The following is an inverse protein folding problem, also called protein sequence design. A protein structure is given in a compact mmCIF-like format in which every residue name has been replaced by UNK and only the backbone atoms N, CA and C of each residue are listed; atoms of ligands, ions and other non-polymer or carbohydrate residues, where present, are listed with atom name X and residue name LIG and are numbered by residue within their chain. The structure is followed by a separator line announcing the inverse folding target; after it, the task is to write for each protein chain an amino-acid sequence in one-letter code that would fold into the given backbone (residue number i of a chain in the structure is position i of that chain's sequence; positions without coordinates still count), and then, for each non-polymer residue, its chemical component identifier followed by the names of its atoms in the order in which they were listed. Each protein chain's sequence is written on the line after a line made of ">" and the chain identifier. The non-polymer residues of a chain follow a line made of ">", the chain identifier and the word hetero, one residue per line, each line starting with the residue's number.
data_IF_407798260551
#
_entry.id   IF_407798260551
#
_cell.length_a   1.000
_cell.length_b   1.000
_cell.length_c   1.000
_cell.angle_alpha   90.00
_cell.angle_beta   90.00
_cell.angle_gamma   90.00
#
_symmetry.space_group_name_H-M   'P 1'
#
loop_
_entity.id
_entity.type
_entity.pdbx_description
1 polymer ?
#
# COMPACT_ATOMS: atom_id res chain seq x y z
N UNK A 1 -5.55 -11.26 -16.82
CA UNK A 1 -6.60 -12.06 -16.28
C UNK A 1 -7.25 -12.71 -17.19
N UNK A 2 -8.23 -13.49 -17.28
CA UNK A 2 -9.02 -14.68 -18.03
C UNK A 2 -9.96 -15.02 -17.50
N UNK A 3 -10.59 -13.87 -16.75
CA UNK A 3 -12.07 -14.02 -15.71
C UNK A 3 -13.31 -14.29 -17.01
N UNK A 4 -13.73 -15.67 -16.49
CA UNK A 4 -14.98 -16.35 -17.02
C UNK A 4 -16.40 -16.35 -16.65
N UNK A 5 -16.60 -15.34 -15.92
CA UNK A 5 -17.72 -15.40 -14.78
C UNK A 5 -17.68 -13.92 -14.29
N UNK A 6 -19.21 -13.74 -13.84
CA UNK A 6 -19.05 -12.25 -14.24
C UNK A 6 -18.87 -11.92 -12.15
N UNK A 7 -18.48 -13.32 -11.49
CA UNK A 7 -18.43 -12.88 -10.35
C UNK A 7 -16.68 -12.54 -10.40
N UNK A 8 -16.19 -13.71 -10.77
CA UNK A 8 -14.63 -12.97 -11.40
C UNK A 8 -14.14 -11.73 -11.57
N UNK A 9 -15.21 -11.01 -12.31
CA UNK A 9 -14.66 -9.74 -13.47
C UNK A 9 -15.35 -8.27 -11.74
N UNK A 10 -16.00 -8.94 -11.01
CA UNK A 10 -15.88 -7.97 -9.51
C UNK A 10 -14.67 -7.99 -8.71
N UNK A 11 -14.29 -9.40 -8.72
CA UNK A 11 -13.27 -9.65 -7.73
C UNK A 11 -11.91 -8.12 -7.61
N UNK A 12 -11.43 -8.04 -6.45
CA UNK A 12 -10.95 -6.94 -6.31
C UNK A 12 -9.45 -7.11 -7.09
N UNK A 13 -8.75 -8.22 -6.87
CA UNK A 13 -7.03 -8.49 -8.10
C UNK A 13 -7.58 -8.27 -9.29
N UNK A 14 -8.48 -8.61 -9.88
CA UNK A 14 -8.76 -8.98 -11.27
C UNK A 14 -9.00 -7.19 -11.80
N UNK A 15 -9.64 -6.57 -10.96
CA UNK A 15 -9.86 -4.92 -11.12
C UNK A 15 -8.81 -4.32 -11.12
N UNK A 16 -7.69 -4.46 -10.11
CA UNK A 16 -6.86 -3.89 -9.81
C UNK A 16 -5.30 -4.42 -11.03
N UNK A 17 -5.70 -5.57 -11.61
CA UNK A 17 -4.62 -5.67 -12.68
C UNK A 17 -5.47 -5.03 -13.93
N UNK A 18 -6.43 -5.30 -14.02
CA UNK A 18 -6.99 -5.12 -15.36
C UNK A 18 -6.52 -2.90 -15.57
N UNK A 19 -7.21 -2.95 -14.62
CA UNK A 19 -6.82 -1.38 -14.17
C UNK A 19 -5.43 -0.58 -14.72
N UNK A 20 -4.65 -1.58 -14.19
CA UNK A 20 -2.91 -1.31 -14.54
C UNK A 20 -2.78 -1.71 -15.92
N UNK A 21 -3.39 -2.52 -16.60
CA UNK A 21 -2.74 -2.97 -17.59
C UNK A 21 -3.49 -1.94 -18.92
N UNK A 22 -4.46 -1.51 -18.87
CA UNK A 22 -5.22 -0.21 -18.65
C UNK A 22 -4.55 0.96 -18.99
N UNK A 23 -4.08 1.27 -18.31
CA UNK A 23 -2.83 2.54 -17.80
C UNK A 23 -2.16 2.83 -18.39
N UNK A 24 -1.03 1.26 -18.18
CA UNK A 24 0.15 1.46 -19.12
C UNK A 24 -0.18 1.35 -20.87
N UNK A 25 -1.39 0.92 -21.13
CA UNK A 25 -1.87 1.45 -22.67
C UNK A 25 -2.61 2.57 -22.76
N UNK A 26 -2.21 3.99 -22.18
CA UNK A 26 -2.90 5.17 -21.65
C UNK A 26 -4.12 4.91 -22.13
N UNK A 27 -4.89 4.19 -21.67
CA UNK A 27 -6.40 4.26 -21.54
C UNK A 27 -7.00 4.40 -20.23
N UNK A 28 -6.54 5.64 -19.93
CA UNK A 28 -6.31 6.26 -18.67
C UNK A 28 -8.44 5.93 -18.16
N UNK A 29 -9.22 6.25 -18.70
CA UNK A 29 -10.41 6.03 -18.44
C UNK A 29 -10.96 4.95 -18.09
N UNK A 30 -10.70 3.84 -19.00
CA UNK A 30 -10.98 2.98 -18.91
C UNK A 30 -10.20 1.99 -17.48
N UNK A 31 -8.80 2.22 -17.36
CA UNK A 31 -7.80 2.13 -16.41
C UNK A 31 -8.71 2.62 -15.01
N UNK A 32 -9.18 3.82 -15.33
CA UNK A 32 -10.21 4.51 -13.67
C UNK A 32 -11.58 3.69 -13.78
N UNK A 33 -11.97 3.76 -14.73
CA UNK A 33 -13.65 2.49 -14.38
C UNK A 33 -12.91 1.04 -13.54
N UNK A 34 -12.00 0.37 -14.11
CA UNK A 34 -11.64 -0.73 -13.86
C UNK A 34 -11.49 -0.32 -11.99
N UNK A 35 -10.37 0.42 -11.54
CA UNK A 35 -9.71 0.86 -10.55
C UNK A 35 -11.47 1.46 -9.57
N UNK A 36 -12.06 2.23 -10.45
CA UNK A 36 -13.14 2.20 -9.25
C UNK A 36 -14.10 0.82 -8.89
N UNK A 37 -14.26 -0.14 -9.72
CA UNK A 37 -15.09 -1.39 -9.21
C UNK A 37 -14.16 -2.21 -8.09
N UNK A 38 -12.41 -1.92 -8.39
CA UNK A 38 -11.62 -2.44 -6.96
C UNK A 38 -11.73 -1.84 -6.29
N UNK A 39 -12.38 -0.41 -6.42
CA UNK A 39 -12.13 0.22 -5.03
C UNK A 39 -13.73 0.45 -4.26
N UNK A 40 -14.99 -0.34 -4.75
CA UNK A 40 -16.00 -0.88 -4.16
C UNK A 40 -15.61 -1.43 -2.61
N UNK A 41 -14.97 -3.02 -3.50
CA UNK A 41 -14.36 -3.70 -2.75
C UNK A 41 -13.60 -3.00 -1.13
N UNK A 42 -12.61 -2.52 -1.67
CA UNK A 42 -11.74 -1.58 -1.14
C UNK A 42 -12.60 -0.48 0.31
N UNK A 43 -13.64 -0.14 -0.57
CA UNK A 43 -14.56 0.74 0.35
C UNK A 43 -15.57 -0.16 1.31
N UNK A 44 -15.63 -1.20 0.95
CA UNK A 44 -16.64 -2.27 1.89
C UNK A 44 -15.62 -2.46 2.60
N UNK A 45 -14.29 -3.18 2.83
CA UNK A 45 -13.38 -3.34 3.93
C UNK A 45 -13.21 -2.28 4.79
N UNK A 46 -13.04 -0.84 4.33
CA UNK A 46 -13.44 -0.21 5.34
C UNK A 46 -13.98 0.88 5.99
N UNK A 47 -15.64 0.52 5.52
CA UNK A 47 -16.99 0.42 6.85
C UNK A 47 -17.16 -0.80 7.48
N UNK A 48 -16.46 -1.99 6.90
CA UNK A 48 -15.95 -3.17 7.79
C UNK A 48 -15.20 -2.60 8.63
N UNK A 49 -14.28 -1.98 8.56
CA UNK A 49 -13.30 -1.22 9.47
C UNK A 49 -13.34 -1.17 10.70
N UNK A 50 -14.33 0.21 10.15
CA UNK A 50 -14.98 1.12 10.94
C UNK A 50 -15.76 0.82 11.69
N UNK A 51 -16.89 0.09 11.59
CA UNK A 51 -18.28 -0.41 12.29
C UNK A 51 -18.29 -1.43 13.14
N UNK A 52 -17.43 -2.80 12.26
CA UNK A 52 -17.23 -4.24 12.53
C UNK A 52 -15.84 -4.49 12.55
N UNK A 53 -14.69 -4.15 13.30
CA UNK A 53 -13.53 -4.80 13.11
C UNK A 53 -12.86 -6.04 13.04
N UNK A 54 -13.89 -6.46 13.96
CA UNK A 54 -13.90 -7.80 14.52
C UNK A 54 -14.36 -9.05 13.56
N UNK A 55 -15.03 -8.74 12.38
CA UNK A 55 -15.25 -9.30 11.28
C UNK A 55 -13.98 -9.71 10.12
N UNK A 56 -13.21 -8.91 10.25
CA UNK A 56 -11.69 -8.31 9.58
C UNK A 56 -11.19 -9.27 10.41
N UNK A 57 -11.20 -9.18 11.41
CA UNK A 57 -9.74 -9.60 12.84
C UNK A 57 -10.46 -11.00 12.88
N UNK A 58 -9.79 -12.02 11.81
CA UNK A 58 -9.90 -13.20 11.57
C UNK A 58 -9.74 -13.79 12.76
N UNK A 59 -10.56 -15.13 13.00
CA UNK A 59 -9.62 -15.67 14.84
C UNK A 59 -8.22 -16.06 14.19
N UNK A 60 -7.36 -15.14 14.87
CA UNK A 60 -5.94 -15.27 15.23
C UNK A 60 -5.21 -16.59 14.90
N UNK A 61 -5.79 -17.64 15.80
CA UNK A 61 -5.45 -18.88 15.02
C UNK A 61 -5.30 -19.78 13.65
N UNK A 62 -6.36 -19.25 13.15
CA UNK A 62 -6.72 -19.56 11.33
C UNK A 62 -5.57 -18.47 10.85
N UNK A 63 -5.50 -17.92 10.96
CA UNK A 63 -4.19 -16.96 9.81
C UNK A 63 -2.51 -17.53 10.07
N UNK A 64 -2.69 -18.45 11.48
CA UNK A 64 -1.36 -18.79 11.66
C UNK A 64 -0.73 -20.38 10.53
N UNK A 65 -1.85 -21.09 10.42
CA UNK A 65 -1.80 -22.28 10.05
C UNK A 65 -1.88 -22.33 8.46
N UNK A 66 -2.73 -21.45 7.18
CA UNK A 66 -2.08 -21.19 6.03
C UNK A 66 -2.45 -19.78 5.72
N UNK A 67 -1.75 -19.18 5.04
CA UNK A 67 -2.05 -17.91 4.26
C UNK A 67 -3.60 -18.08 3.20
N UNK A 68 -3.02 -19.58 2.48
CA UNK A 68 -4.05 -19.63 1.10
C UNK A 68 -5.36 -20.21 1.53
N UNK A 69 -5.79 -19.87 3.10
CA UNK A 69 -6.69 -19.95 3.72
C UNK A 69 -7.72 -18.86 3.50
N UNK A 70 -7.28 -17.70 3.33
CA UNK A 70 -7.57 -16.09 3.37
C UNK A 70 -8.13 -15.82 2.32
N UNK A 71 -9.07 -14.93 2.32
CA UNK A 71 -9.70 -14.53 0.89
C UNK A 71 -8.89 -13.37 0.89
N UNK A 72 -8.42 -13.11 -0.69
CA UNK A 72 -7.89 -11.76 -0.60
C UNK A 72 -8.60 -10.74 -0.70
N UNK A 73 -8.10 -9.85 0.12
CA UNK A 73 -8.64 -8.60 0.56
C UNK A 73 -7.96 -7.37 0.34
N UNK A 74 -6.98 -7.45 -0.35
CA UNK A 74 -5.94 -6.49 -0.98
C UNK A 74 -4.56 -6.29 0.26
N UNK A 75 -3.77 -6.28 0.03
CA UNK A 75 -2.28 -5.79 1.34
C UNK A 75 -3.03 -4.16 1.35
N UNK A 76 -2.35 -3.60 2.45
CA UNK A 76 -2.43 -2.19 2.57
C UNK A 76 -1.80 -1.40 1.77
N UNK A 77 -0.97 -1.55 1.68
CA UNK A 77 -0.31 -0.60 0.51
C UNK A 77 -1.39 -0.78 -1.25
N UNK A 78 -1.46 -1.89 -1.32
CA UNK A 78 -2.40 -2.05 -2.46
C UNK A 78 -3.42 -0.81 -2.40
N UNK A 79 -4.22 -0.99 -1.14
CA UNK A 79 -5.66 -0.30 -0.72
C UNK A 79 -5.16 1.31 -1.35
N UNK A 80 -4.00 1.82 -0.50
CA UNK A 80 -3.18 2.95 -0.53
C UNK A 80 -2.58 3.06 -2.22
N UNK A 81 -2.81 2.77 -2.76
CA UNK A 81 -1.80 2.61 -4.01
C UNK A 81 -3.25 2.80 -5.27
N UNK A 82 -4.34 2.09 -4.89
CA UNK A 82 -5.55 2.63 -5.73
C UNK A 82 -5.63 3.80 -6.12
N UNK A 83 -5.93 4.04 -4.39
CA UNK A 83 -6.42 5.97 -4.88
C UNK A 83 -5.03 7.07 -5.57
N UNK A 84 -3.97 6.42 -5.42
CA UNK A 84 -3.09 6.98 -5.70
C UNK A 84 -2.84 7.07 -7.21
N UNK A 85 -2.99 5.65 -7.97
CA UNK A 85 -3.15 5.53 -9.69
C UNK A 85 -4.12 5.94 -9.95
N UNK A 86 -5.51 6.44 -9.33
CA UNK A 86 -6.68 7.20 -9.55
C UNK A 86 -6.75 8.74 -9.82
N UNK A 87 -5.75 9.18 -8.86
CA UNK A 87 -5.31 10.39 -8.82
C UNK A 87 -4.66 10.58 -9.78
N UNK A 88 -3.66 9.35 -10.40
CA UNK A 88 -2.58 9.79 -11.61
C UNK A 88 -3.37 9.56 -12.98
N UNK A 89 -4.02 8.25 -12.93
CA UNK A 89 -4.81 8.55 -14.15
C UNK A 89 -5.87 9.59 -14.44
N UNK A 90 -6.42 10.57 -13.40
CA UNK A 90 -6.81 11.95 -13.73
C UNK A 90 -6.09 13.19 -13.71
N UNK A 91 -4.67 12.94 -13.52
CA UNK A 91 -3.86 13.83 -13.45
C UNK A 91 -4.05 13.95 -15.18
N UNK A 92 -3.53 12.69 -15.55
CA UNK A 92 -2.96 12.41 -17.23
C UNK A 92 -4.13 12.96 -18.01
N UNK A 93 -5.33 12.95 -17.63
CA UNK A 93 -6.51 13.02 -18.14
C UNK A 93 -6.75 14.71 -18.18
N UNK A 94 -6.11 15.77 -17.41
CA UNK A 94 -6.63 17.05 -17.21
C UNK A 94 -7.43 17.03 -15.94
N UNK A 95 -7.99 15.99 -15.59
CA UNK A 95 -9.12 16.58 -14.23
C UNK A 95 -8.57 16.18 -13.10
N UNK A 96 -7.77 17.91 -12.36
CA UNK A 96 -7.34 17.66 -11.44
C UNK A 96 -8.35 18.10 -10.15
N UNK A 97 -9.42 18.08 -10.31
CA UNK A 97 -10.57 18.29 -9.17
C UNK A 97 -10.82 17.17 -8.79
N UNK A 98 -11.41 16.09 -9.87
CA UNK A 98 -11.13 14.75 -8.73
C UNK A 98 -10.24 13.86 -9.04
N UNK A 99 -8.79 14.48 -9.07
CA UNK A 99 -7.40 14.33 -8.79
C UNK A 99 -7.11 14.32 -7.48
N UNK A 100 -7.72 15.60 -7.03
CA UNK A 100 -7.59 16.09 -5.56
C UNK A 100 -8.61 15.37 -4.18
N UNK A 101 -9.81 15.06 -5.06
CA UNK A 101 -10.11 13.86 -4.31
C UNK A 101 -9.84 12.90 -3.96
N UNK A 102 -9.43 12.31 -5.00
CA UNK A 102 -8.56 10.49 -4.92
C UNK A 102 -7.63 11.07 -3.60
N UNK A 103 -6.70 12.66 -3.86
CA UNK A 103 -5.27 12.43 -2.56
C UNK A 103 -5.82 12.69 -1.25
N UNK A 104 -7.09 13.39 -1.20
CA UNK A 104 -7.86 13.70 0.04
C UNK A 104 -8.58 11.87 0.80
N UNK A 105 -8.99 11.14 -0.73
CA UNK A 105 -9.21 10.00 0.38
C UNK A 105 -8.11 8.89 0.31
N UNK A 106 -6.73 9.35 -0.14
CA UNK A 106 -5.47 8.70 0.38
C UNK A 106 -5.31 8.82 1.72
N UNK A 107 -5.08 9.97 1.96
CA UNK A 107 -5.24 10.41 3.56
C UNK A 107 -6.32 9.71 4.05
N UNK A 108 -7.59 9.92 4.38
CA UNK A 108 -8.61 8.98 4.70
C UNK A 108 -8.48 7.61 5.05
N UNK A 109 -8.34 6.98 3.80
CA UNK A 109 -8.00 5.96 3.48
C UNK A 109 -6.55 5.11 4.69
N UNK A 110 -5.35 5.80 4.60
CA UNK A 110 -4.40 5.25 5.69
C UNK A 110 -4.84 5.98 6.98
N UNK A 111 -5.76 6.42 7.21
CA UNK A 111 -6.03 6.65 8.77
C UNK A 111 -6.94 5.31 9.17
N UNK A 112 -8.00 4.91 8.77
CA UNK A 112 -8.59 4.04 8.30
C UNK A 112 -8.06 2.67 8.79
N UNK A 113 -6.51 2.77 7.74
CA UNK A 113 -6.12 1.64 8.03
C UNK A 113 -5.02 1.06 9.13
N UNK A 114 -4.69 2.31 9.28
CA UNK A 114 -3.53 3.17 10.39
C UNK A 114 -4.52 2.25 11.79
N UNK A 115 -5.07 3.10 12.46
CA UNK A 115 -6.58 2.76 13.28
C UNK A 115 -7.01 0.88 13.53
N UNK A 116 -7.62 0.78 12.24
CA UNK A 116 -7.56 -1.11 12.25
C UNK A 116 -6.19 -1.62 12.86
N UNK A 117 -5.32 -1.22 12.28
CA UNK A 117 -4.11 -2.52 12.79
C UNK A 117 -3.70 -1.53 13.80
N UNK A 118 -3.48 -0.50 14.28
CA UNK A 118 -3.67 -0.43 16.02
C UNK A 118 -4.48 -1.22 16.77
N UNK A 119 -5.84 -1.55 16.49
CA UNK A 119 -6.67 -2.59 16.94
C UNK A 119 -6.31 -3.86 16.86
N UNK A 120 -5.86 -4.54 15.69
CA UNK A 120 -5.75 -5.62 15.64
C UNK A 120 -3.83 -6.27 16.20
N UNK A 121 -3.47 -5.44 16.38
CA UNK A 121 -2.34 -5.09 17.10
C UNK A 121 -2.07 -5.58 18.42
N UNK A 122 -3.22 -4.59 18.89
CA UNK A 122 -3.97 -4.68 20.99
C UNK A 122 -4.32 -6.08 20.85
N UNK A 123 -5.25 -6.69 19.97
CA UNK A 123 -6.02 -7.46 20.39
C UNK A 123 -4.79 -8.88 20.24
N UNK A 124 -4.25 -8.87 19.15
CA UNK A 124 -2.77 -10.04 19.06
C UNK A 124 -2.17 -10.13 20.37
N UNK A 125 -1.56 -8.87 20.63
CA UNK A 125 -1.14 -8.67 22.02
C UNK A 125 -1.71 -9.39 23.02
N UNK A 126 -2.91 -9.10 23.14
CA UNK A 126 -3.59 -9.42 24.50
C UNK A 126 -3.61 -10.90 23.97
N UNK A 127 -4.27 -11.35 22.98
CA UNK A 127 -4.48 -13.01 22.90
C UNK A 127 -3.10 -13.69 23.01
N UNK A 128 -2.34 -13.42 22.83
CA UNK A 128 -0.60 -13.75 22.67
C UNK A 128 -0.11 -13.89 24.34
N UNK A 129 -0.65 -12.77 25.13
CA UNK A 129 -0.51 -12.83 26.56
C UNK A 129 -1.42 -13.37 27.40
N UNK A 130 -2.69 -13.94 27.02
CA UNK A 130 -3.85 -14.69 27.58
C UNK A 130 -3.35 -16.74 27.42
N UNK A 131 -2.40 -16.70 26.50
CA UNK A 131 -2.10 -17.67 26.12
C UNK A 131 -0.96 -18.23 26.73
N UNK A 132 0.11 -17.03 27.40
CA UNK A 132 1.19 -17.53 28.14
C UNK A 132 2.08 -17.42 27.09
N UNK A 133 2.42 -16.96 25.77
CA UNK A 133 3.21 -17.02 24.78
C UNK A 133 4.25 -16.18 25.21
N UNK A 134 5.39 -16.49 25.66
CA UNK A 134 6.74 -15.69 25.26
C UNK A 134 7.29 -15.23 24.40
N UNK A 135 8.03 -14.10 24.00
CA UNK A 135 8.75 -13.44 22.99
C UNK A 135 9.92 -14.37 22.08
N UNK A 136 9.87 -15.45 22.24
CA UNK A 136 10.84 -16.44 21.92
C UNK A 136 10.67 -17.63 20.59
N UNK A 137 10.87 -16.84 19.69
CA UNK A 137 10.94 -17.71 18.49
C UNK A 137 11.90 -16.99 17.60
N UNK A 138 13.22 -17.43 17.42
CA UNK A 138 14.58 -16.80 16.89
C UNK A 138 14.65 -17.79 16.02
N UNK A 139 13.97 -19.04 15.37
CA UNK A 139 14.15 -19.64 14.29
C UNK A 139 12.57 -20.56 14.23
N UNK A 140 11.88 -20.25 13.02
CA UNK A 140 11.21 -20.89 13.14
C UNK A 140 11.80 -21.71 11.67
N UNK A 141 11.50 -22.96 11.62
CA UNK A 141 12.34 -24.21 11.09
C UNK A 141 12.57 -23.91 9.40
N UNK A 142 13.22 -23.20 9.18
CA UNK A 142 12.79 -22.95 6.96
C UNK A 142 12.67 -21.46 6.72
N UNK A 143 12.08 -20.86 7.88
CA UNK A 143 11.13 -19.58 7.18
C UNK A 143 12.37 -18.66 7.87
N UNK A 144 12.97 -17.74 6.22
CA UNK A 144 13.59 -16.64 6.26
C UNK A 144 13.30 -15.75 7.64
N UNK A 145 12.93 -15.74 8.87
CA UNK A 145 12.87 -14.86 10.12
C UNK A 145 13.73 -13.75 10.10
N UNK A 146 15.25 -13.56 9.27
CA UNK A 146 16.46 -13.05 9.32
C UNK A 146 15.91 -11.29 8.45
N UNK A 147 14.86 -11.83 7.24
CA UNK A 147 14.30 -10.68 6.71
C UNK A 147 13.52 -9.74 7.35
N UNK A 148 13.08 -10.20 8.74
CA UNK A 148 12.64 -9.24 9.88
C UNK A 148 13.53 -8.26 10.81
N UNK A 149 15.05 -8.96 10.22
CA UNK A 149 15.64 -7.40 10.42
C UNK A 149 16.45 -7.03 9.58
N UNK A 150 16.10 -7.08 8.56
CA UNK A 150 16.66 -5.98 7.52
C UNK A 150 16.01 -4.69 7.53
N UNK A 151 17.34 -4.05 7.47
CA UNK A 151 17.44 -2.42 7.99
C UNK A 151 16.49 -1.85 7.05
N UNK A 152 16.37 -2.23 5.89
CA UNK A 152 15.42 -1.56 4.93
C UNK A 152 14.18 -1.47 5.33
N UNK A 153 13.48 -2.56 6.19
CA UNK A 153 12.51 -2.90 6.55
C UNK A 153 12.56 -2.64 7.70
N UNK A 154 13.14 -2.24 8.85
CA UNK A 154 13.15 -1.86 9.72
C UNK A 154 13.52 -0.28 9.98
N UNK A 155 13.45 0.46 8.77
CA UNK A 155 13.53 1.47 8.18
C UNK A 155 11.74 2.14 7.99
N UNK A 156 10.88 1.05 7.18
CA UNK A 156 9.90 1.67 7.13
C UNK A 156 8.94 1.88 8.35
N UNK A 157 8.24 3.09 7.75
CA UNK A 157 7.25 3.49 9.17
C UNK A 157 5.87 2.63 9.53
N UNK A 158 5.97 2.03 8.95
CA UNK A 158 4.42 1.33 8.52
C UNK A 158 4.39 0.51 6.85
N UNK A 159 3.56 -0.04 6.70
CA UNK A 159 3.15 -1.02 5.53
C UNK A 159 2.16 -0.71 4.75
N UNK A 160 1.40 0.65 4.84
CA UNK A 160 0.61 1.23 4.05
C UNK A 160 0.68 2.82 3.20
N UNK A 161 1.73 3.29 3.93
CA UNK A 161 1.76 4.88 3.48
C UNK A 161 3.06 4.63 2.49
N UNK A 162 2.53 5.61 1.61
CA UNK A 162 3.99 5.70 0.16
C UNK A 162 4.44 7.26 -0.04
N UNK A 163 5.60 7.11 0.16
CA UNK A 163 6.35 8.20 -0.25
C UNK A 163 5.98 9.15 -1.02
N UNK A 164 5.72 8.31 -1.98
CA UNK A 164 5.02 8.89 -4.07
C UNK A 164 4.00 9.27 -3.45
N UNK A 165 2.82 8.70 -3.42
CA UNK A 165 1.48 9.50 -3.34
C UNK A 165 1.15 11.12 -1.86
N UNK A 166 1.73 11.02 -0.44
CA UNK A 166 2.61 11.80 -0.35
C UNK A 166 2.86 13.05 -1.30
N UNK A 167 4.06 12.74 -1.73
CA UNK A 167 4.33 13.74 -2.87
C UNK A 167 3.90 13.98 -3.81
N UNK A 168 2.80 13.27 -4.15
CA UNK A 168 2.32 13.79 -5.08
C UNK A 168 0.65 14.68 -4.91
N UNK A 169 0.74 14.46 -3.52
CA UNK A 169 -0.77 15.45 -2.89
C UNK A 169 0.13 16.76 -2.77
N UNK A 170 0.93 16.68 -2.41
CA UNK A 170 2.02 17.92 -2.17
C UNK A 170 1.88 18.82 -2.94
N UNK A 171 2.66 18.23 -4.74
CA UNK A 171 2.74 18.84 -5.72
C UNK A 171 0.89 19.06 -6.30
N UNK A 172 0.37 18.51 -6.08
CA UNK A 172 -1.20 18.57 -6.94
C UNK A 172 -1.67 19.63 -5.99
N UNK A 173 -1.46 19.83 -4.80
CA UNK A 173 -2.03 20.69 -4.19
C UNK A 173 -1.28 22.38 -4.08
N UNK A 174 -0.20 21.97 -4.48
CA UNK A 174 0.28 23.25 -5.46
C UNK A 174 0.15 23.82 -6.72
N UNK A 175 -0.02 22.69 -7.24
CA UNK A 175 -0.57 23.20 -8.64
C UNK A 175 -1.48 24.36 -8.99
N UNK A 176 -2.57 23.42 -7.93
CA UNK A 176 -3.93 24.11 -7.35
C UNK A 176 -4.43 24.94 -7.02
N UNK A 177 -3.09 25.81 -6.44
CA UNK A 177 -2.90 26.92 -5.55
C UNK A 177 -3.27 26.82 -4.11
N UNK A 178 -3.62 25.57 -3.58
CA UNK A 178 -3.51 25.33 -2.17
C UNK A 178 -2.21 25.01 -1.25
N UNK A 179 -1.36 25.76 -1.48
CA UNK A 179 -0.14 26.18 -1.10
C UNK A 179 -0.26 25.37 0.43
N UNK A 180 -1.18 25.96 1.38
CA UNK A 180 -1.08 25.55 2.82
C UNK A 180 -1.59 23.93 3.07
N UNK A 181 -2.41 23.22 1.91
CA UNK A 181 -2.41 22.23 1.86
C UNK A 181 -1.11 21.18 1.52
N UNK A 182 -0.13 21.46 0.60
CA UNK A 182 0.59 21.37 -0.18
C UNK A 182 2.39 20.74 0.84
N UNK A 183 2.78 21.94 1.66
CA UNK A 183 3.07 21.37 3.00
C UNK A 183 3.32 20.58 3.79
N UNK A 184 2.29 20.18 4.30
CA UNK A 184 2.14 18.49 5.28
C UNK A 184 2.23 17.18 3.90
N UNK A 185 1.48 17.21 2.80
CA UNK A 185 2.38 16.59 1.97
C UNK A 185 4.12 16.17 1.46
N UNK A 186 4.61 17.49 1.03
CA UNK A 186 5.70 16.92 1.30
C UNK A 186 6.96 16.52 2.15
N UNK A 187 6.21 17.06 3.64
CA UNK A 187 6.56 16.80 4.96
C UNK A 187 6.29 15.47 5.04
N UNK A 188 5.47 14.69 4.72
CA UNK A 188 5.24 13.51 4.97
C UNK A 188 5.83 12.34 4.07
N UNK A 189 5.85 12.79 2.95
CA UNK A 189 6.62 12.37 1.73
C UNK A 189 8.28 11.80 2.55
N UNK A 190 8.69 13.32 2.62
CA UNK A 190 10.50 13.04 3.59
C UNK A 190 10.61 12.37 4.49
N UNK A 191 9.67 12.42 5.52
CA UNK A 191 9.42 11.44 6.88
C UNK A 191 9.23 10.03 6.29
N UNK A 192 8.76 9.56 5.73
CA UNK A 192 8.81 8.40 4.94
C UNK A 192 9.83 7.76 4.06
N UNK A 193 10.60 8.55 3.61
CA UNK A 193 11.59 8.92 2.92
C UNK A 193 12.52 9.53 3.07
N UNK A 194 13.07 9.31 4.65
CA UNK A 194 14.64 10.73 4.56
C UNK A 194 15.65 10.52 3.35
N UNK A 195 16.57 11.50 3.32
CA UNK A 195 17.83 11.65 2.69
C UNK A 195 17.25 11.73 1.29
N UNK A 196 16.26 11.97 0.72
CA UNK A 196 15.67 11.53 -0.88
C UNK A 196 15.71 13.20 -1.33
N UNK A 197 17.09 13.78 -1.92
CA UNK A 197 16.98 15.19 -2.05
C UNK A 197 15.82 15.68 -2.89
N UNK A 198 15.16 14.98 -4.22
CA UNK A 198 13.84 15.57 -4.90
C UNK A 198 12.79 15.88 -3.92
N UNK A 199 12.40 15.00 -2.75
CA UNK A 199 11.35 15.17 -1.53
C UNK A 199 11.57 16.11 -1.02
N UNK A 200 13.40 16.65 -1.01
CA UNK A 200 13.33 18.03 0.28
C UNK A 200 13.06 19.08 -0.69
N UNK A 201 13.63 19.56 -1.84
CA UNK A 201 13.37 20.22 -2.72
C UNK A 201 12.05 20.92 -3.45
N UNK A 202 11.14 19.93 -3.37
CA UNK A 202 9.50 20.01 -3.11
C UNK A 202 9.29 20.91 -1.96
N UNK A 203 9.69 20.76 -0.93
CA UNK A 203 9.50 21.19 0.80
C UNK A 203 9.98 22.58 0.32
N UNK A 204 11.24 22.55 0.31
CA UNK A 204 12.18 23.94 -0.29
C UNK A 204 11.76 25.23 -0.34
N UNK A 205 11.66 25.11 -1.94
CA UNK A 205 11.20 25.68 -3.24
C UNK A 205 9.67 26.21 -2.24
N UNK A 206 8.09 25.62 -1.66
CA UNK A 206 7.10 25.90 -1.99
C UNK A 206 7.36 26.95 -1.29
N UNK A 207 7.39 27.68 -0.22
CA UNK A 207 7.34 29.59 -0.23
C UNK A 207 7.68 30.23 -1.13
N UNK A 208 8.43 29.90 -1.79
CA UNK A 208 8.85 31.20 -2.85
C UNK A 208 7.95 30.62 -4.18
N UNK A 209 7.71 29.00 -4.79
CA UNK A 209 7.09 29.27 -5.73
C UNK A 209 5.57 29.77 -5.84
N UNK A 210 5.23 29.57 -4.88
CA UNK A 210 3.59 30.11 -4.37
C UNK A 210 3.68 31.65 -3.70
N UNK A 211 4.51 32.55 -3.76
CA UNK A 211 4.66 34.00 -3.48
C UNK A 211 4.07 34.82 -4.50
N UNK A 212 3.23 35.52 -4.36
CA UNK A 212 2.60 36.39 -5.78
C UNK A 212 3.28 37.30 -6.11
N UNK A 213 4.85 37.28 -5.71
CA UNK A 213 5.99 38.00 -6.68
C UNK A 213 6.15 37.11 -7.43
N UNK A 214 6.72 35.79 -7.49
CA UNK A 214 7.46 35.08 -7.98
C UNK A 214 6.28 34.45 -9.41
N UNK A 215 5.00 34.22 -8.56
CA UNK A 215 3.84 34.10 -10.01
C UNK A 215 3.63 35.79 -10.88
N UNK A 216 4.21 36.43 -10.90
CA UNK A 216 4.16 38.12 -11.44
C UNK A 216 5.15 37.88 -12.61
N UNK A 217 6.09 37.15 -12.19
CA UNK A 217 7.77 37.15 -12.39
C UNK A 217 7.96 35.93 -13.41
N UNK A 218 7.41 34.88 -12.99
CA UNK A 218 7.65 33.09 -13.89
C UNK A 218 7.76 33.42 -15.20
N UNK A 219 8.61 32.75 -15.82
CA UNK A 219 9.27 32.83 -17.22
C UNK A 219 9.36 31.02 -17.53
N UNK A 220 9.34 30.53 -16.20
CA UNK A 220 9.79 28.94 -16.53
C UNK A 220 8.37 28.39 -15.55
N UNK A 221 7.87 26.68 -15.91
CA UNK A 221 7.02 26.36 -14.91
C UNK A 221 7.76 24.72 -14.36
N UNK A 222 7.63 24.59 -13.68
CA UNK A 222 8.10 23.03 -12.60
C UNK A 222 7.12 22.32 -13.12
N UNK A 223 8.07 21.23 -14.01
CA UNK A 223 7.24 20.19 -13.90
C UNK A 223 8.14 18.79 -13.25
N UNK A 224 6.94 18.06 -12.94
CA UNK A 224 7.44 16.17 -12.40
C UNK A 224 7.11 15.33 -13.24
N UNK A 225 8.41 14.92 -13.12
CA UNK A 225 8.29 13.54 -13.95
C UNK A 225 8.38 12.13 -13.14
N UNK A 226 7.33 11.52 -13.70
CA UNK A 226 6.90 10.38 -12.72
C UNK A 226 7.17 9.05 -13.47
N UNK A 227 8.39 8.83 -13.48
CA UNK A 227 8.97 7.51 -13.71
C UNK A 227 9.02 5.85 -13.20
N UNK A 228 7.62 5.32 -13.64
CA UNK A 228 7.33 4.13 -13.30
C UNK A 228 7.75 3.02 -13.88
N UNK A 229 8.98 2.14 -13.42
CA UNK A 229 9.64 0.93 -14.12
C UNK A 229 9.87 -0.18 -13.42
N UNK A 230 9.95 -1.81 -14.26
CA UNK A 230 10.19 -3.02 -13.35
C UNK A 230 9.04 -3.24 -12.77
N UNK A 231 9.30 -4.77 -12.25
CA UNK A 231 8.34 -5.03 -11.40
C UNK A 231 8.11 -5.11 -9.98
N UNK A 232 7.55 -4.90 -8.72
CA UNK A 232 7.43 -5.18 -7.53
C UNK A 232 7.89 -6.29 -7.05
N UNK A 233 8.72 -7.00 -6.15
CA UNK A 233 9.30 -8.47 -5.40
C UNK A 233 7.44 -9.79 -5.51
N UNK A 234 7.82 -10.24 -5.92
CA UNK A 234 6.90 -10.96 -5.70
C UNK A 234 6.76 -12.07 -4.73
N UNK A 235 5.59 -12.01 -4.30
CA UNK A 235 5.08 -12.86 -2.99
C UNK A 235 4.40 -14.15 -3.20
N UNK A 236 5.18 -14.89 -2.96
CA UNK A 236 5.05 -16.62 -3.15
C UNK A 236 5.20 -17.00 -2.08
N UNK A 237 3.93 -18.31 -1.66
CA UNK A 237 3.58 -19.11 -1.24
C UNK A 237 4.64 -20.15 -1.09
N UNK A 238 5.37 -20.18 0.70
CA UNK A 238 6.30 -20.92 0.47
C UNK A 238 5.96 -22.35 1.54
N UNK A 239 5.41 -23.39 1.26
CA UNK A 239 5.11 -24.51 2.58
C UNK A 239 6.40 -25.18 3.30
N UNK A 240 5.81 -25.54 4.27
CA UNK A 240 6.75 -25.48 5.57
C UNK A 240 6.22 -26.90 6.42
N UNK A 241 6.66 -27.95 6.58
CA UNK A 241 6.55 -29.38 7.34
C UNK A 241 6.77 -29.25 8.49
N UNK A 242 5.96 -29.23 9.88
CA UNK A 242 6.43 -28.91 10.90
C UNK A 242 5.95 -30.27 11.29
N UNK A 243 7.07 -31.03 12.53
CA UNK A 243 6.32 -31.74 13.10
C UNK A 243 5.97 -31.42 14.49
N UNK A 244 4.64 -32.04 14.51
CA UNK A 244 4.05 -31.77 16.11
C UNK A 244 4.01 -32.58 16.86
N UNK A 245 4.08 -32.91 18.21
CA UNK A 245 4.22 -33.77 18.73
C UNK A 245 2.53 -33.37 19.43
N UNK A 246 1.71 -35.18 19.38
CA UNK A 246 0.38 -35.61 19.69
C UNK A 246 0.91 -36.38 20.77
N UNK A 247 -0.41 -36.25 21.46
CA UNK A 247 -0.73 -37.08 22.75
C UNK A 247 -0.38 -39.07 22.14
N UNK A 248 -0.53 -39.36 20.50
CA UNK A 248 -0.54 -40.45 19.68
C UNK A 248 0.61 -40.45 18.67
N UNK A 249 1.68 -39.70 19.13
CA UNK A 249 2.72 -39.56 18.38
C UNK A 249 3.22 -38.19 17.52
N UNK A 250 3.94 -38.68 16.61
CA UNK A 250 4.44 -37.20 15.95
C UNK A 250 3.50 -37.15 14.32
N UNK A 251 3.19 -36.05 14.17
CA UNK A 251 2.10 -36.05 12.89
C UNK A 251 2.78 -34.57 12.40
N UNK A 252 2.97 -34.38 11.59
CA UNK A 252 3.63 -33.73 10.08
C UNK A 252 2.26 -33.19 9.88
N UNK A 253 2.50 -31.33 9.97
CA UNK A 253 1.56 -30.48 9.86
C UNK A 253 2.41 -29.60 8.78
N UNK A 254 1.21 -29.69 7.32
CA UNK A 254 2.13 -28.86 6.40
C UNK A 254 1.13 -27.19 6.18
N UNK A 255 1.86 -26.44 6.55
CA UNK A 255 1.74 -24.51 7.21
C UNK A 255 2.49 -24.14 5.39
N UNK A 256 1.40 -22.81 5.34
CA UNK A 256 2.13 -22.32 3.95
C UNK A 256 2.34 -20.86 4.70
N UNK A 257 3.25 -20.40 4.56
CA UNK A 257 3.87 -19.08 4.83
C UNK A 257 4.52 -18.15 3.51
N UNK A 258 4.05 -16.66 2.78
CA UNK A 258 4.93 -15.92 2.13
C UNK A 258 5.92 -16.17 2.41
N UNK A 259 6.94 -15.69 1.44
CA UNK A 259 8.00 -15.64 0.65
C UNK A 259 8.19 -14.29 0.29
N UNK A 260 8.85 -12.95 -0.10
CA UNK A 260 9.65 -12.17 -1.00
C UNK A 260 10.76 -12.56 -1.87
N UNK A 261 10.27 -13.07 -3.38
CA UNK A 261 11.33 -13.18 -3.87
C UNK A 261 11.52 -11.69 -4.99
N UNK A 262 12.96 -11.22 -4.80
CA UNK A 262 13.48 -9.84 -5.26
C UNK A 262 12.38 -10.01 -6.85
N UNK A 263 12.74 -8.99 -7.60
CA UNK A 263 12.73 -8.69 -8.85
C UNK A 263 14.19 -8.96 -9.57
N UNK A 264 13.38 -9.44 -10.40
CA UNK A 264 14.81 -9.67 -11.57
C UNK A 264 15.12 -8.49 -12.95
N UNK A 265 14.30 -7.53 -12.61
CA UNK A 265 14.42 -6.42 -13.36
C UNK A 265 15.84 -5.75 -13.45
N UNK A 266 16.11 -5.02 -14.37
CA UNK A 266 17.12 -3.71 -14.09
C UNK A 266 16.44 -2.93 -13.01
N UNK A 267 17.77 -2.41 -12.37
CA UNK A 267 17.21 -0.98 -11.64
C UNK A 267 16.99 -0.18 -12.20
N UNK A 268 16.40 1.23 -12.28
CA UNK A 268 16.31 2.03 -12.87
C UNK A 268 17.69 3.28 -12.59
N UNK A 269 18.67 3.28 -13.61
CA UNK A 269 19.66 4.30 -13.32
C UNK A 269 21.36 3.11 -12.93
N UNK A 270 21.10 1.87 -13.19
CA UNK A 270 22.92 1.20 -13.59
C UNK A 270 22.97 1.46 -15.31
#
# INVERSE_FOLDING_TARGET
>A
ASATTDAERTELLYNLERGELLRMNNRYEDSTNAFLLADNRVKAWEEAAKTDPQKLMGTVGAALISERLKVYEGQDYEKVWLTTTLALNRVAVGDLENARVDIKRTHEREAVIAEFRAKETLAAEEEAKAKGATSAGKELNGYPVETLNDPEVLALKNGYSNALSHYLAGYLYEVLGESGLAAPGYRKAIELKPETGVLEEGLRGLDSRTSFTWKRRQRMTDVLFLVEAGDAPARKPKAFTLPVPTGRGMVTVSISYPVIEPSTDAALGQ
#
